data_IF_978071138737
#
_entry.id   IF_978071138737
#
_cell.length_a   1.000
_cell.length_b   1.000
_cell.length_c   1.000
_cell.angle_alpha   90.00
_cell.angle_beta   90.00
_cell.angle_gamma   90.00
#
_symmetry.space_group_name_H-M   'P 1'
#
loop_
_entity.id
_entity.type
_entity.pdbx_description
1 polymer ?
#
# COMPACT_ATOMS: atom_id res chain seq x y z
N UNK A 1 50.41 -71.53 40.01
CA UNK A 1 50.19 -70.00 38.97
C UNK A 1 48.68 -70.44 39.40
N UNK A 2 48.41 -69.40 40.01
CA UNK A 2 46.49 -69.00 39.61
C UNK A 2 46.62 -67.79 40.47
N UNK A 3 45.72 -66.66 39.84
CA UNK A 3 44.66 -66.08 39.99
C UNK A 3 44.79 -64.22 40.65
N UNK A 4 44.76 -63.62 40.40
CA UNK A 4 44.28 -61.75 40.26
C UNK A 4 43.01 -61.34 39.62
N UNK A 5 41.80 -61.36 39.61
CA UNK A 5 41.16 -60.03 40.19
C UNK A 5 41.34 -59.01 39.16
N UNK A 6 40.55 -58.71 38.15
CA UNK A 6 40.32 -57.58 37.74
C UNK A 6 38.86 -57.06 38.28
N UNK A 7 38.41 -56.23 38.62
CA UNK A 7 37.10 -54.91 39.09
C UNK A 7 36.81 -54.34 38.21
N UNK A 8 35.61 -54.36 37.36
CA UNK A 8 35.10 -53.92 36.70
C UNK A 8 34.27 -52.49 37.40
N UNK A 9 35.16 -51.65 37.26
CA UNK A 9 33.96 -50.16 37.28
C UNK A 9 32.78 -49.90 36.57
N UNK A 10 31.55 -49.82 37.00
CA UNK A 10 30.87 -49.25 36.32
C UNK A 10 30.59 -47.82 36.82
N UNK A 11 30.78 -46.84 35.45
CA UNK A 11 30.43 -45.54 35.37
C UNK A 11 29.05 -45.14 35.15
N UNK A 12 28.20 -44.92 36.42
CA UNK A 12 26.94 -44.36 35.84
C UNK A 12 26.84 -42.75 35.69
N UNK A 13 26.61 -42.22 34.52
CA UNK A 13 26.47 -41.27 34.11
C UNK A 13 25.04 -40.88 34.59
N UNK A 14 24.94 -39.97 35.50
CA UNK A 14 23.89 -39.04 35.79
C UNK A 14 23.45 -37.83 34.86
N UNK A 15 22.85 -37.95 34.02
CA UNK A 15 22.44 -36.51 33.31
C UNK A 15 21.42 -35.57 34.00
N UNK A 16 22.24 -34.46 34.64
CA UNK A 16 21.12 -33.59 35.04
C UNK A 16 20.49 -32.61 34.06
N UNK A 17 19.28 -33.06 34.20
CA UNK A 17 18.84 -32.07 33.13
C UNK A 17 18.00 -30.70 33.54
N UNK A 18 18.71 -29.85 33.68
CA UNK A 18 18.28 -28.70 34.19
C UNK A 18 17.38 -28.27 33.87
N UNK A 19 16.11 -28.13 34.25
CA UNK A 19 15.10 -27.12 33.54
C UNK A 19 14.61 -25.70 34.05
N UNK A 20 15.42 -24.78 33.12
CA UNK A 20 15.54 -23.66 33.45
C UNK A 20 14.41 -22.87 32.93
N UNK A 21 13.56 -22.63 33.51
CA UNK A 21 12.21 -22.12 33.33
C UNK A 21 12.16 -20.82 32.41
N UNK A 22 11.70 -19.98 31.31
CA UNK A 22 12.06 -19.03 30.78
C UNK A 22 10.81 -18.46 31.54
N UNK A 23 11.07 -17.43 32.71
CA UNK A 23 10.39 -16.22 33.04
C UNK A 23 10.32 -15.14 31.83
N UNK A 24 9.31 -14.46 31.46
CA UNK A 24 9.30 -13.49 30.60
C UNK A 24 9.84 -12.04 31.54
N UNK A 25 10.52 -11.29 30.82
CA UNK A 25 11.20 -10.16 31.35
C UNK A 25 9.83 -9.01 31.17
N UNK A 26 9.86 -8.55 32.60
CA UNK A 26 8.99 -7.53 32.72
C UNK A 26 9.26 -5.55 31.30
N UNK A 27 8.47 -5.66 30.92
CA UNK A 27 8.67 -4.56 29.98
C UNK A 27 9.26 -2.85 30.49
N UNK A 28 10.54 -2.97 29.40
CA UNK A 28 10.62 -1.63 30.20
C UNK A 28 10.14 -0.13 29.93
N UNK A 29 10.04 0.28 31.12
CA UNK A 29 9.11 1.27 31.19
C UNK A 29 9.91 2.83 30.31
N UNK A 30 9.41 3.02 29.05
CA UNK A 30 9.76 4.21 28.79
C UNK A 30 9.86 5.60 29.69
N UNK A 31 10.60 6.38 29.30
CA UNK A 31 10.95 7.94 30.12
C UNK A 31 9.66 8.75 29.69
N UNK A 32 8.53 9.03 30.57
CA UNK A 32 7.84 10.05 30.19
C UNK A 32 8.32 11.42 29.26
N UNK A 33 7.16 12.15 28.48
CA UNK A 33 8.30 13.20 27.70
C UNK A 33 8.14 14.08 29.00
N UNK A 34 9.03 15.08 29.18
CA UNK A 34 9.21 16.07 29.82
C UNK A 34 8.20 17.42 29.16
N UNK A 35 7.02 17.49 29.50
CA UNK A 35 6.67 18.97 28.79
C UNK A 35 7.55 20.39 29.13
N UNK A 36 8.24 20.58 28.24
CA UNK A 36 9.31 22.36 28.09
C UNK A 36 7.97 23.33 27.89
N UNK A 37 8.12 24.25 28.76
CA UNK A 37 6.80 25.39 28.54
C UNK A 37 7.44 25.79 27.00
N UNK A 38 6.56 26.24 26.24
CA UNK A 38 6.17 26.88 25.00
C UNK A 38 6.36 28.52 25.10
N UNK A 39 7.30 28.96 25.17
CA UNK A 39 7.47 30.91 25.33
C UNK A 39 6.05 31.21 24.31
N UNK A 40 5.36 32.22 24.79
CA UNK A 40 4.21 32.68 24.36
C UNK A 40 5.23 34.36 23.46
N UNK A 41 4.72 33.66 22.14
CA UNK A 41 4.91 35.37 21.29
C UNK A 41 4.36 36.01 21.17
N UNK A 42 4.26 37.14 21.28
CA UNK A 42 3.50 38.77 20.96
C UNK A 42 3.38 38.60 19.86
N UNK A 43 2.56 39.44 19.04
CA UNK A 43 2.25 39.93 17.71
C UNK A 43 2.58 41.84 18.07
N UNK A 44 4.57 41.94 17.27
CA UNK A 44 4.40 43.44 16.87
C UNK A 44 4.51 43.26 15.35
N UNK A 45 3.39 44.34 15.52
CA UNK A 45 3.07 45.14 14.15
C UNK A 45 4.38 45.94 13.55
N UNK A 46 5.05 45.41 12.32
CA UNK A 46 6.15 46.39 11.67
C UNK A 46 4.77 45.84 9.91
N UNK A 47 4.95 47.27 10.06
CA UNK A 47 4.76 48.25 8.60
C UNK A 47 5.86 48.18 7.85
N UNK A 48 6.21 47.21 6.62
CA UNK A 48 6.97 47.82 5.70
C UNK A 48 6.44 47.45 4.64
N UNK A 49 6.31 48.31 3.65
CA UNK A 49 5.73 48.86 2.39
C UNK A 49 7.33 47.99 1.32
N UNK A 50 6.79 47.00 0.44
CA UNK A 50 7.91 47.08 -0.36
C UNK A 50 6.89 46.35 -1.48
N UNK A 51 7.02 46.91 -2.64
CA UNK A 51 6.25 46.68 -4.12
C UNK A 51 7.28 46.02 -4.70
N UNK A 52 7.03 44.76 -5.06
CA UNK A 52 7.25 43.92 -6.50
C UNK A 52 6.76 42.85 -6.91
N UNK A 53 6.14 43.49 -7.92
CA UNK A 53 5.99 42.91 -9.51
C UNK A 53 6.05 41.09 -9.39
N UNK A 54 4.77 40.59 -8.83
CA UNK A 54 4.37 38.95 -9.55
C UNK A 54 3.83 39.25 -10.35
N UNK A 55 4.36 38.93 -11.56
CA UNK A 55 3.86 38.17 -12.90
C UNK A 55 2.22 37.09 -12.88
N UNK A 56 1.79 37.43 -13.54
CA UNK A 56 0.25 36.97 -13.22
C UNK A 56 0.57 35.80 -14.34
N UNK A 57 0.39 34.66 -14.23
CA UNK A 57 0.30 33.45 -15.17
C UNK A 57 -0.99 33.55 -15.53
N UNK A 58 -1.54 33.66 -16.86
CA UNK A 58 -2.64 33.71 -17.11
C UNK A 58 -3.62 32.00 -16.73
N UNK A 59 -4.60 32.24 -15.70
CA UNK A 59 -5.66 31.42 -15.61
C UNK A 59 -6.22 30.82 -17.05
N UNK A 60 -5.65 29.66 -17.65
CA UNK A 60 -6.30 28.75 -18.79
C UNK A 60 -7.79 28.63 -18.28
N UNK A 61 -8.63 29.33 -18.60
CA UNK A 61 -9.93 29.01 -18.21
C UNK A 61 -10.32 27.99 -19.82
N UNK A 62 -10.15 26.73 -19.65
CA UNK A 62 -10.72 25.74 -20.41
C UNK A 62 -12.03 25.85 -19.56
N UNK A 63 -12.92 25.87 -20.47
CA UNK A 63 -14.53 25.66 -20.35
C UNK A 63 -14.37 24.08 -20.82
N UNK A 64 -15.00 23.24 -19.81
CA UNK A 64 -14.78 21.69 -19.89
C UNK A 64 -16.02 21.68 -20.18
N UNK A 65 -16.55 20.89 -21.70
CA UNK A 65 -17.53 20.67 -21.92
C UNK A 65 -18.36 19.28 -21.12
N UNK A 66 -19.55 19.82 -20.96
CA UNK A 66 -20.22 18.65 -20.02
C UNK A 66 -20.71 17.03 -20.77
N UNK A 67 -19.55 16.01 -21.41
CA UNK A 67 -20.12 15.33 -22.23
C UNK A 67 -18.91 14.15 -22.06
N UNK A 68 -18.01 14.09 -20.67
CA UNK A 68 -17.27 12.75 -20.54
C UNK A 68 -17.93 11.82 -19.18
N UNK A 69 -19.14 12.02 -19.50
CA UNK A 69 -19.84 11.07 -17.88
C UNK A 69 -20.14 9.76 -18.21
N UNK A 70 -20.02 8.94 -19.13
CA UNK A 70 -20.14 7.81 -19.53
C UNK A 70 -18.99 7.01 -19.44
N UNK A 71 -17.76 7.49 -19.83
CA UNK A 71 -16.33 6.84 -20.05
C UNK A 71 -16.19 6.50 -18.81
N UNK A 72 -16.32 7.38 -17.55
CA UNK A 72 -15.77 7.24 -16.69
C UNK A 72 -16.06 6.24 -15.55
N UNK A 73 -17.85 5.93 -15.76
CA UNK A 73 -18.04 4.63 -14.94
C UNK A 73 -17.55 3.57 -15.48
N UNK A 74 -17.67 3.29 -17.14
CA UNK A 74 -17.51 2.04 -17.40
C UNK A 74 -15.85 1.77 -17.16
N UNK A 75 -14.63 2.95 -17.30
CA UNK A 75 -13.60 2.55 -16.40
C UNK A 75 -13.18 2.50 -15.30
N UNK A 76 -14.11 3.34 -14.11
CA UNK A 76 -13.99 2.32 -13.11
C UNK A 76 -14.35 0.69 -12.66
N UNK A 77 -15.28 0.63 -13.72
CA UNK A 77 -15.97 -0.68 -13.83
C UNK A 77 -15.09 -1.97 -13.91
N UNK A 78 -14.37 -1.20 -14.54
CA UNK A 78 -12.90 -2.14 -15.26
C UNK A 78 -11.87 -2.67 -14.27
N UNK A 79 -11.54 -1.77 -13.30
CA UNK A 79 -10.84 -1.23 -12.15
C UNK A 79 -10.99 -2.19 -11.37
N UNK A 80 -9.71 -3.07 -10.44
CA UNK A 80 -9.74 -3.74 -8.88
C UNK A 80 -10.51 -3.18 -8.07
N UNK A 81 -10.61 -1.72 -8.29
CA UNK A 81 -11.99 -0.95 -6.91
C UNK A 81 -13.03 -1.22 -6.86
N UNK A 82 -13.54 -1.93 -8.43
CA UNK A 82 -14.93 -1.34 -8.42
C UNK A 82 -15.59 -2.58 -7.94
N UNK A 83 -14.96 -3.51 -7.90
CA UNK A 83 -15.21 -5.12 -7.00
C UNK A 83 -13.94 -5.46 -6.07
N UNK A 84 -14.85 -5.06 -4.98
CA UNK A 84 -13.77 -5.55 -3.91
C UNK A 84 -14.38 -6.48 -2.88
N UNK A 85 -15.15 -7.51 -3.20
CA UNK A 85 -15.78 -8.43 -2.30
C UNK A 85 -14.36 -8.86 -1.57
N UNK A 86 -14.54 -9.24 -0.32
CA UNK A 86 -13.25 -10.04 0.51
C UNK A 86 -14.28 -11.25 1.42
N UNK A 87 -13.86 -12.87 1.28
CA UNK A 87 -14.28 -13.60 1.78
C UNK A 87 -13.34 -14.61 2.65
N UNK A 88 -13.67 -14.76 3.74
CA UNK A 88 -13.13 -16.00 4.20
C UNK A 88 -13.20 -17.04 4.20
N UNK A 89 -12.35 -18.11 4.22
CA UNK A 89 -12.00 -19.15 3.77
C UNK A 89 -13.72 -19.98 4.11
N UNK A 90 -14.13 -19.48 5.29
CA UNK A 90 -15.81 -20.41 5.40
C UNK A 90 -16.75 -19.86 4.66
N UNK A 91 -16.77 -18.33 3.60
CA UNK A 91 -17.31 -17.88 3.05
C UNK A 91 -18.26 -16.72 3.77
N UNK A 92 -17.36 -16.19 4.50
CA UNK A 92 -18.17 -14.65 5.81
C UNK A 92 -16.66 -13.96 5.01
N UNK A 93 -17.58 -12.79 5.85
CA UNK A 93 -16.42 -11.56 5.45
C UNK A 93 -15.63 -11.54 7.13
N UNK A 94 -14.55 -10.89 6.82
CA UNK A 94 -13.27 -10.76 7.84
C UNK A 94 -13.19 -9.71 8.18
N UNK A 95 -12.23 -8.91 8.48
CA UNK A 95 -11.80 -7.76 9.20
C UNK A 95 -11.31 -6.51 7.84
N UNK A 96 -10.91 -7.58 6.94
CA UNK A 96 -10.46 -6.87 5.51
C UNK A 96 -11.59 -5.65 4.88
N UNK A 97 -12.74 -6.41 5.21
CA UNK A 97 -14.40 -5.84 4.68
C UNK A 97 -14.54 -4.74 4.82
N UNK A 98 -14.05 -4.11 6.17
CA UNK A 98 -13.64 -2.36 6.63
C UNK A 98 -13.28 -1.55 5.25
N UNK A 99 -12.20 -2.30 4.95
CA UNK A 99 -11.67 -1.39 3.69
C UNK A 99 -11.57 -1.52 2.66
N UNK A 100 -12.55 -2.61 2.33
CA UNK A 100 -13.02 -3.50 1.13
C UNK A 100 -14.44 -2.82 0.63
N UNK A 101 -15.32 -2.81 1.44
CA UNK A 101 -16.71 -2.27 1.92
C UNK A 101 -17.29 -1.18 2.45
N UNK A 102 -16.17 0.22 2.84
CA UNK A 102 -16.68 0.72 4.25
C UNK A 102 -17.75 1.17 3.84
N UNK A 103 -18.78 1.35 3.08
CA UNK A 103 -19.98 1.46 3.54
C UNK A 103 -21.20 0.50 3.48
N UNK A 104 -20.58 -1.20 3.92
CA UNK A 104 -21.03 -2.09 4.57
C UNK A 104 -21.13 -2.11 6.00
N UNK A 105 -19.69 -2.08 6.54
CA UNK A 105 -19.27 -1.96 7.86
C UNK A 105 -19.59 -0.68 8.70
N UNK A 106 -20.27 -0.40 9.12
CA UNK A 106 -20.94 0.58 9.52
C UNK A 106 -21.74 0.58 10.84
N UNK A 107 -21.64 1.60 11.47
CA UNK A 107 -22.28 1.13 13.41
C UNK A 107 -23.79 1.75 12.10
N UNK A 108 -24.38 0.47 11.86
CA UNK A 108 -26.21 1.12 12.07
C UNK A 108 -27.13 2.04 13.48
N UNK A 109 -26.52 2.21 14.36
CA UNK A 109 -26.52 2.60 15.21
C UNK A 109 -26.04 2.96 16.41
N UNK A 110 -26.31 3.85 17.23
CA UNK A 110 -25.56 4.47 18.58
C UNK A 110 -25.61 3.06 19.08
N UNK A 111 -26.21 2.33 18.88
CA UNK A 111 -26.37 1.01 20.13
C UNK A 111 -25.10 0.30 19.85
N UNK A 112 -24.39 0.29 18.54
CA UNK A 112 -23.99 -0.25 18.30
C UNK A 112 -22.07 0.48 18.12
N UNK A 113 -21.94 1.77 18.82
CA UNK A 113 -20.60 2.14 19.29
C UNK A 113 -20.83 2.23 20.74
N UNK A 114 -20.15 1.69 21.38
CA UNK A 114 -19.80 1.74 22.80
C UNK A 114 -19.44 3.70 23.22
N UNK A 115 -20.57 3.70 24.22
CA UNK A 115 -20.85 5.39 24.71
C UNK A 115 -19.98 6.02 25.80
N UNK A 116 -18.45 4.94 25.58
CA UNK A 116 -17.66 6.16 26.17
C UNK A 116 -16.52 6.75 25.16
N UNK A 117 -15.38 7.43 25.95
CA UNK A 117 -14.56 8.53 25.16
C UNK A 117 -13.43 7.47 24.90
N UNK A 118 -13.54 6.22 24.75
CA UNK A 118 -12.66 5.23 24.29
C UNK A 118 -12.81 4.79 22.81
N UNK A 119 -13.83 5.07 22.17
CA UNK A 119 -14.04 4.69 20.81
C UNK A 119 -12.71 4.98 19.77
N UNK A 120 -11.84 5.47 20.34
CA UNK A 120 -10.80 5.52 18.95
C UNK A 120 -9.45 4.21 19.78
N UNK A 121 -9.64 3.64 20.18
CA UNK A 121 -8.77 2.71 20.74
C UNK A 121 -9.57 1.15 21.11
N UNK A 122 -10.51 0.83 20.24
CA UNK A 122 -11.51 -0.59 19.96
C UNK A 122 -11.24 -1.21 19.29
N UNK A 123 -11.31 -2.68 18.91
CA UNK A 123 -11.19 -3.50 17.65
C UNK A 123 -12.93 -3.87 17.92
N UNK A 124 -13.24 -2.88 17.21
CA UNK A 124 -15.33 -3.46 17.09
C UNK A 124 -15.15 -4.51 17.00
N UNK A 125 -16.47 -5.06 17.43
CA UNK A 125 -16.75 -6.47 17.18
C UNK A 125 -17.28 -6.40 15.35
N UNK A 126 -16.59 -7.68 15.09
CA UNK A 126 -16.98 -8.43 13.63
C UNK A 126 -18.23 -7.70 13.19
N UNK A 127 -18.81 -6.93 12.65
CA UNK A 127 -19.56 -6.57 11.92
C UNK A 127 -20.46 -7.86 11.24
N UNK A 128 -21.78 -7.79 11.31
CA UNK A 128 -22.30 -9.56 10.39
C UNK A 128 -21.85 -9.83 9.37
N UNK A 129 -21.50 -10.65 8.69
CA UNK A 129 -21.20 -11.05 7.50
C UNK A 129 -22.43 -10.74 6.47
N UNK A 130 -21.76 -9.72 5.79
CA UNK A 130 -22.56 -9.31 4.49
C UNK A 130 -22.14 -10.10 3.29
N UNK A 131 -23.82 -10.92 2.38
CA UNK A 131 -23.92 -11.35 1.37
C UNK A 131 -23.02 -10.30 0.42
N UNK A 132 -22.32 -11.55 -0.76
CA UNK A 132 -22.18 -10.75 -1.56
C UNK A 132 -23.13 -9.64 -2.99
N UNK A 133 -24.59 -10.14 -2.38
CA UNK A 133 -25.44 -9.56 -3.51
C UNK A 133 -25.71 -8.15 -2.81
N UNK A 134 -25.12 -7.89 -1.38
CA UNK A 134 -25.65 -6.47 -0.42
C UNK A 134 -24.33 -5.93 -0.63
N UNK A 135 -23.10 -6.57 -0.93
CA UNK A 135 -21.77 -6.03 -1.02
C UNK A 135 -21.75 -4.51 -1.68
N UNK A 136 -21.57 -3.51 -0.90
CA UNK A 136 -21.23 -2.27 -1.65
C UNK A 136 -20.01 -2.18 -1.57
N UNK A 137 -19.37 -2.44 -2.83
CA UNK A 137 -17.60 -1.85 -3.67
C UNK A 137 -18.06 -0.24 -3.22
N UNK A 138 -16.51 -0.15 -3.06
CA UNK A 138 -15.64 1.32 -2.88
C UNK A 138 -16.74 2.09 -4.35
N UNK A 139 -17.36 3.28 -3.91
CA UNK A 139 -18.26 4.03 -4.80
C UNK A 139 -17.31 5.46 -5.00
N UNK A 140 -17.82 5.90 -5.91
CA UNK A 140 -17.54 7.50 -6.29
C UNK A 140 -17.80 8.14 -5.16
N UNK A 141 -18.22 8.31 -4.30
CA UNK A 141 -18.74 8.74 -2.90
C UNK A 141 -17.67 8.81 -1.71
N UNK A 142 -16.69 7.97 -2.25
CA UNK A 142 -15.62 7.25 -0.89
C UNK A 142 -14.10 8.05 -1.26
N UNK A 143 -14.26 8.73 -2.93
CA UNK A 143 -13.30 9.53 -3.89
C UNK A 143 -14.01 11.21 -3.68
N UNK A 144 -14.88 11.19 -3.91
CA UNK A 144 -15.25 12.67 -4.57
C UNK A 144 -16.71 13.66 -3.53
N UNK A 145 -17.09 14.54 -3.56
CA UNK A 145 -18.04 15.08 -2.81
C UNK A 145 -19.22 14.38 -3.95
N UNK A 146 -20.36 14.08 -3.04
CA UNK A 146 -21.42 13.28 -4.33
C UNK A 146 -23.01 13.51 -3.24
N UNK A 147 -23.49 14.66 -4.27
CA UNK A 147 -24.83 15.28 -4.21
C UNK A 147 -26.00 14.68 -4.73
N UNK A 148 -27.55 13.86 -4.26
CA UNK A 148 -28.11 13.88 -5.54
C UNK A 148 -27.78 12.50 -6.06
N UNK A 149 -27.03 11.96 -6.12
CA UNK A 149 -26.52 11.18 -6.86
C UNK A 149 -25.61 12.05 -8.40
N UNK A 150 -24.80 13.06 -8.03
CA UNK A 150 -24.03 13.83 -9.14
C UNK A 150 -22.70 13.72 -8.41
N UNK A 151 -22.04 13.32 -8.88
CA UNK A 151 -20.32 13.17 -8.77
C UNK A 151 -19.94 14.82 -9.07
N UNK A 152 -19.35 15.19 -8.11
CA UNK A 152 -18.21 16.11 -8.07
C UNK A 152 -17.12 16.39 -8.95
N UNK A 153 -16.41 17.20 -9.07
CA UNK A 153 -14.97 16.97 -9.86
C UNK A 153 -13.41 17.29 -8.20
N UNK A 154 -14.78 17.74 -7.41
CA UNK A 154 -13.71 18.27 -5.63
C UNK A 154 -13.40 16.29 -5.52
N UNK A 155 -12.18 16.51 -5.32
CA UNK A 155 -11.95 15.35 -4.24
C UNK A 155 -11.92 15.62 -2.70
N UNK A 156 -12.68 14.48 -2.31
CA UNK A 156 -12.56 14.75 -0.73
C UNK A 156 -12.61 12.97 -0.28
N UNK A 157 -12.43 12.98 1.03
CA UNK A 157 -12.10 11.73 1.24
C UNK A 157 -13.77 11.57 2.36
N UNK A 158 -14.83 10.43 1.91
CA UNK A 158 -15.73 10.15 2.55
C UNK A 158 -15.64 9.50 4.01
N UNK A 159 -15.85 10.40 4.88
CA UNK A 159 -15.83 10.01 6.75
C UNK A 159 -16.77 8.91 6.91
N UNK A 160 -16.71 7.69 6.25
CA UNK A 160 -17.91 6.34 6.57
C UNK A 160 -18.58 6.51 7.90
N UNK A 161 -17.58 6.51 8.92
CA UNK A 161 -18.09 6.65 9.75
C UNK A 161 -18.82 7.52 10.28
N UNK A 162 -19.16 8.99 10.04
CA UNK A 162 -19.79 9.69 10.45
C UNK A 162 -21.29 10.18 9.76
N UNK A 163 -20.64 9.81 8.49
CA UNK A 163 -21.83 9.46 6.80
C UNK A 163 -23.03 9.13 7.23
N UNK A 164 -23.54 8.32 8.47
CA UNK A 164 -24.81 7.95 8.53
C UNK A 164 -25.62 8.29 9.64
N UNK A 165 -25.15 9.70 10.51
CA UNK A 165 -25.62 9.83 11.45
C UNK A 165 -26.63 11.47 10.69
N UNK A 166 -27.85 11.18 10.75
CA UNK A 166 -28.60 12.52 10.13
C UNK A 166 -28.65 13.51 11.06
N UNK A 167 -27.29 13.84 11.82
CA UNK A 167 -27.51 14.87 11.89
C UNK A 167 -26.01 16.08 11.50
N UNK A 168 -25.13 14.99 10.61
CA UNK A 168 -24.10 15.57 10.05
C UNK A 168 -24.52 15.69 8.76
N UNK A 169 -24.58 16.93 8.38
CA UNK A 169 -24.85 17.42 7.22
C UNK A 169 -23.79 17.38 5.70
N UNK A 170 -22.31 17.27 5.98
CA UNK A 170 -21.22 17.36 5.57
C UNK A 170 -20.02 16.26 6.16
N UNK A 171 -20.34 14.89 5.71
CA UNK A 171 -19.30 13.89 6.35
C UNK A 171 -18.17 13.43 5.14
N UNK A 172 -17.95 14.97 4.71
CA UNK A 172 -16.74 14.64 3.69
C UNK A 172 -15.32 15.44 4.65
N UNK A 173 -14.65 14.74 4.39
CA UNK A 173 -13.06 15.18 4.62
C UNK A 173 -12.28 16.15 3.50
N UNK A 174 -12.20 16.95 3.67
CA UNK A 174 -10.84 17.78 2.84
C UNK A 174 -9.61 17.18 2.71
N UNK A 175 -8.81 16.45 1.14
CA UNK A 175 -7.36 16.21 1.14
C UNK A 175 -6.82 17.06 0.65
N UNK A 176 -5.42 17.20 1.01
CA UNK A 176 -4.71 17.94 0.02
C UNK A 176 -4.05 17.42 -1.45
N UNK A 177 -4.20 16.36 -1.55
CA UNK A 177 -3.62 15.37 -3.06
C UNK A 177 -4.62 14.50 -3.46
N UNK A 178 -4.30 13.79 -4.21
CA UNK A 178 -4.83 12.62 -4.58
C UNK A 178 -3.82 10.74 -4.00
N UNK A 179 -2.75 11.43 -3.30
CA UNK A 179 -2.19 10.79 -2.65
C UNK A 179 -2.36 10.81 -1.37
N UNK A 180 -3.17 11.51 -0.46
CA UNK A 180 -3.25 11.84 0.76
C UNK A 180 -4.92 11.06 0.81
N UNK A 181 -5.41 11.00 -0.66
CA UNK A 181 -6.75 10.43 -0.27
C UNK A 181 -6.66 8.57 -0.74
N UNK A 182 -5.40 8.20 -1.41
CA UNK A 182 -5.15 6.94 -1.52
C UNK A 182 -4.60 6.40 -0.10
N UNK A 183 -3.77 6.86 0.60
CA UNK A 183 -3.32 6.52 2.13
C UNK A 183 -4.61 6.98 3.14
N UNK A 184 -5.72 7.42 2.57
CA UNK A 184 -6.95 6.66 3.99
C UNK A 184 -6.93 5.09 3.83
N UNK A 185 -7.09 4.81 2.84
CA UNK A 185 -7.20 3.15 2.59
C UNK A 185 -6.09 2.26 2.85
N UNK A 186 -4.59 3.04 2.19
CA UNK A 186 -3.30 2.29 2.32
C UNK A 186 -2.27 3.03 3.32
N UNK A 187 -2.69 2.60 4.34
CA UNK A 187 -1.83 2.67 5.86
C UNK A 187 -1.74 1.59 6.66
N UNK A 188 -0.68 2.09 7.18
CA UNK A 188 -0.63 0.94 8.37
C UNK A 188 0.47 -0.20 7.32
N UNK A 189 0.38 -1.49 8.10
CA UNK A 189 0.54 -2.96 7.50
C UNK A 189 0.59 -2.77 5.98
N UNK A 190 -0.68 -1.96 5.75
CA UNK A 190 -1.30 -1.65 3.78
C UNK A 190 -0.52 -0.33 3.63
N UNK A 191 0.25 0.08 4.02
CA UNK A 191 0.86 1.42 3.32
C UNK A 191 1.90 0.95 2.36
N UNK A 192 2.14 1.66 1.08
CA UNK A 192 2.33 2.00 0.10
C UNK A 192 3.54 2.58 0.27
N UNK A 193 4.87 1.71 0.47
CA UNK A 193 6.13 2.00 0.81
C UNK A 193 7.10 2.50 -0.72
N UNK A 194 6.86 3.89 -0.84
CA UNK A 194 7.43 4.66 -1.65
C UNK A 194 9.10 4.74 -1.75
N UNK A 195 9.95 4.18 -2.48
CA UNK A 195 11.05 4.12 -2.45
C UNK A 195 12.07 5.36 -2.11
N UNK A 196 13.33 5.53 -1.89
CA UNK A 196 14.22 7.08 -2.21
C UNK A 196 14.46 7.14 -3.40
N UNK A 197 13.93 6.31 -4.70
CA UNK A 197 14.51 6.39 -6.16
C UNK A 197 13.82 7.41 -6.94
N UNK A 198 13.82 6.86 -8.20
CA UNK A 198 13.74 7.69 -9.71
C UNK A 198 12.68 8.43 -9.77
N UNK A 199 11.62 8.14 -9.13
CA UNK A 199 9.97 8.98 -9.39
C UNK A 199 9.48 9.53 -7.94
N UNK A 200 10.46 9.89 -6.78
CA UNK A 200 10.27 10.12 -5.32
C UNK A 200 9.18 11.60 -5.45
N UNK A 201 9.20 12.22 -6.81
CA UNK A 201 8.52 13.27 -6.42
C UNK A 201 7.11 13.31 -7.11
N UNK A 202 6.72 11.81 -7.39
CA UNK A 202 5.15 11.30 -8.07
C UNK A 202 4.16 11.25 -7.36
N UNK A 203 2.96 11.51 -7.54
CA UNK A 203 2.00 11.17 -6.69
C UNK A 203 1.61 9.65 -7.39
N UNK A 204 0.14 9.08 -6.47
CA UNK A 204 -0.18 8.13 -6.98
C UNK A 204 -0.52 8.25 -8.58
N UNK A 205 -1.18 9.32 -8.63
CA UNK A 205 -2.09 9.22 -10.16
C UNK A 205 -0.99 9.89 -11.08
N UNK A 206 0.18 10.23 -10.79
CA UNK A 206 1.14 10.26 -12.25
C UNK A 206 1.48 9.25 -12.77
N UNK A 207 1.35 7.91 -11.97
CA UNK A 207 1.59 6.87 -12.74
C UNK A 207 0.04 5.68 -12.70
N UNK A 208 -0.84 5.79 -11.60
CA UNK A 208 -2.08 5.60 -12.19
C UNK A 208 -3.33 6.12 -12.00
N UNK A 209 -3.65 5.57 -12.92
CA UNK A 209 -5.16 6.12 -13.57
C UNK A 209 -6.08 5.71 -12.31
N UNK A 210 -6.92 6.92 -11.34
CA UNK A 210 -7.08 6.43 -10.42
C UNK A 210 -9.14 6.33 -10.75
N UNK A 211 -9.03 6.09 -11.67
CA UNK A 211 -10.96 5.24 -12.30
C UNK A 211 -10.36 3.73 -12.23
N UNK A 212 -9.04 3.86 -12.91
CA UNK A 212 -8.84 1.60 -13.49
C UNK A 212 -7.95 1.61 -12.77
N UNK A 213 -7.37 1.83 -11.87
CA UNK A 213 -5.67 1.58 -11.09
C UNK A 213 -4.63 1.26 -11.82
N UNK A 214 -4.84 1.26 -12.86
CA UNK A 214 -4.10 0.64 -14.11
C UNK A 214 -2.93 1.76 -14.07
N UNK A 215 -1.51 1.41 -13.54
CA UNK A 215 -0.29 1.82 -14.15
C UNK A 215 0.23 1.15 -15.27
N UNK A 216 1.81 1.82 -16.13
CA UNK A 216 2.49 2.12 -16.67
C UNK A 216 3.09 2.91 -16.80
N UNK A 217 4.75 2.16 -16.88
CA UNK A 217 5.31 3.06 -17.29
C UNK A 217 5.74 4.06 -18.46
N UNK A 218 5.20 3.33 -19.69
CA UNK A 218 4.57 3.69 -20.91
C UNK A 218 3.30 4.58 -20.81
N UNK A 219 2.50 4.88 -20.09
CA UNK A 219 0.99 5.20 -19.84
C UNK A 219 1.60 6.97 -19.94
N UNK A 220 0.64 7.97 -20.09
CA UNK A 220 0.75 8.89 -20.26
C UNK A 220 2.00 10.08 -20.86
N UNK A 221 2.94 8.57 -22.09
CA UNK A 221 3.97 8.88 -22.73
C UNK A 221 4.91 9.40 -21.98
N UNK A 222 4.97 8.92 -20.57
CA UNK A 222 6.31 9.26 -19.68
C UNK A 222 7.68 8.19 -20.49
N UNK A 223 7.33 7.30 -20.93
CA UNK A 223 8.73 6.39 -21.62
C UNK A 223 8.55 5.52 -22.65
N UNK A 224 8.27 6.45 -23.84
CA UNK A 224 7.49 6.02 -24.91
C UNK A 224 8.84 5.50 -25.50
N UNK A 225 8.43 4.33 -26.62
CA UNK A 225 9.05 3.50 -27.54
C UNK A 225 10.51 3.12 -26.19
N UNK A 226 9.88 2.44 -24.83
CA UNK A 226 10.95 1.32 -24.04
C UNK A 226 11.83 0.52 -24.93
N UNK A 227 11.31 -0.05 -25.16
CA UNK A 227 11.94 -1.52 -25.90
C UNK A 227 12.18 -1.03 -27.50
N UNK A 228 12.18 -0.02 -28.01
CA UNK A 228 12.56 0.07 -29.06
C UNK A 228 13.31 1.98 -29.15
N UNK A 229 14.22 2.20 -27.95
CA UNK A 229 14.40 3.15 -27.98
C UNK A 229 15.46 4.03 -28.91
N UNK A 230 15.78 4.93 -29.33
CA UNK A 230 16.06 5.23 -30.61
C UNK A 230 17.82 5.45 -30.22
N UNK A 231 18.34 5.05 -29.27
CA UNK A 231 19.68 4.81 -28.67
C UNK A 231 19.08 3.75 -28.03
N UNK A 232 20.01 2.44 -28.36
CA UNK A 232 19.97 0.94 -27.89
C UNK A 232 20.56 0.99 -26.34
N UNK A 233 19.48 0.88 -25.54
CA UNK A 233 19.81 0.27 -24.31
C UNK A 233 19.33 -1.23 -23.91
N UNK A 234 20.60 -1.73 -22.81
CA UNK A 234 20.58 -3.26 -22.83
C UNK A 234 19.14 -3.68 -21.99
N UNK A 235 18.76 -4.60 -22.65
CA UNK A 235 17.38 -4.86 -21.55
C UNK A 235 15.94 -4.18 -22.29
N UNK A 236 16.27 -3.29 -22.95
CA UNK A 236 15.09 -2.91 -23.70
C UNK A 236 15.33 -2.92 -24.74
N UNK A 237 14.75 -4.14 -25.26
CA UNK A 237 14.13 -4.83 -26.51
C UNK A 237 13.40 -5.97 -26.48
N UNK A 238 13.10 -6.75 -27.81
CA UNK A 238 12.09 -7.24 -28.11
C UNK A 238 12.15 -8.50 -27.14
N UNK A 239 13.44 -9.03 -26.52
CA UNK A 239 13.40 -10.12 -25.65
C UNK A 239 12.87 -10.29 -24.06
N UNK A 240 13.09 -8.86 -23.92
CA UNK A 240 12.40 -8.35 -22.74
C UNK A 240 11.34 -7.90 -22.47
N UNK A 241 10.14 -8.43 -23.71
CA UNK A 241 9.11 -7.59 -23.95
C UNK A 241 8.24 -8.36 -23.03
N UNK A 242 8.59 -9.62 -22.20
CA UNK A 242 7.50 -10.24 -20.99
C UNK A 242 8.34 -10.16 -19.76
N UNK A 243 9.19 -9.18 -19.35
CA UNK A 243 9.32 -8.84 -18.27
C UNK A 243 8.90 -7.37 -17.76
N UNK A 244 8.02 -7.75 -16.70
CA UNK A 244 7.39 -6.48 -16.23
C UNK A 244 8.74 -5.46 -15.81
N UNK A 245 8.63 -4.44 -15.82
CA UNK A 245 9.28 -2.77 -15.99
C UNK A 245 10.60 -3.36 -14.16
N UNK A 246 9.75 -3.52 -13.51
CA UNK A 246 9.79 -3.24 -12.15
C UNK A 246 10.64 -4.68 -11.86
N UNK A 247 10.78 -5.78 -12.24
CA UNK A 247 11.60 -6.77 -11.92
C UNK A 247 13.10 -6.44 -12.56
N UNK A 248 13.44 -5.61 -13.15
CA UNK A 248 14.81 -5.38 -13.79
C UNK A 248 15.01 -4.38 -12.66
N UNK A 249 13.87 -2.82 -12.51
CA UNK A 249 14.05 -1.75 -12.13
C UNK A 249 14.06 -1.91 -10.36
N UNK A 250 13.87 -2.74 -9.75
CA UNK A 250 13.50 -3.11 -8.43
C UNK A 250 15.09 -2.39 -7.61
N UNK A 251 14.51 -2.00 -6.91
CA UNK A 251 15.89 -1.13 -5.66
C UNK A 251 15.80 -1.83 -4.64
N UNK A 252 14.68 -3.03 -4.15
CA UNK A 252 14.88 -3.76 -3.20
C UNK A 252 16.19 -4.58 -3.42
N UNK A 253 16.87 -4.72 -4.35
CA UNK A 253 17.48 -6.04 -4.66
C UNK A 253 16.34 -7.53 -4.52
N UNK A 254 15.65 -7.51 -4.90
CA UNK A 254 14.09 -8.97 -4.59
C UNK A 254 14.51 -9.75 -5.55
N UNK A 255 13.96 -10.67 -5.28
CA UNK A 255 14.47 -12.24 -6.40
C UNK A 255 13.60 -11.89 -7.03
N UNK A 256 13.35 -12.62 -8.39
CA UNK A 256 12.50 -12.72 -9.90
C UNK A 256 12.39 -13.85 -10.17
N UNK A 257 11.13 -14.11 -10.98
CA UNK A 257 10.81 -15.16 -11.85
C UNK A 257 9.53 -15.13 -12.62
N UNK A 258 9.72 -16.03 -13.62
CA UNK A 258 8.33 -15.78 -14.59
C UNK A 258 6.79 -15.96 -13.77
N UNK A 259 6.14 -15.23 -13.70
CA UNK A 259 4.86 -15.93 -13.22
C UNK A 259 4.16 -16.70 -14.28
N UNK A 260 2.54 -16.76 -13.47
CA UNK A 260 1.75 -18.07 -14.19
C UNK A 260 1.73 -17.71 -15.67
N UNK A 261 1.77 -16.28 -16.33
CA UNK A 261 1.85 -15.79 -17.26
C UNK A 261 2.68 -15.70 -18.09
N UNK A 262 3.73 -16.11 -17.56
CA UNK A 262 5.20 -15.92 -17.87
C UNK A 262 5.91 -14.62 -18.33
N UNK A 263 5.02 -14.00 -17.62
CA UNK A 263 5.87 -12.35 -17.49
C UNK A 263 6.89 -12.70 -16.37
N UNK A 264 8.07 -11.80 -16.22
CA UNK A 264 8.60 -11.73 -15.27
C UNK A 264 8.52 -10.42 -13.90
N UNK A 265 8.53 -11.14 -12.91
CA UNK A 265 8.10 -9.88 -11.31
C UNK A 265 8.84 -10.61 -10.31
N UNK A 266 8.82 -9.38 -10.06
CA UNK A 266 9.77 -9.09 -8.16
C UNK A 266 8.71 -9.88 -7.82
N UNK A 267 9.69 -10.66 -6.79
CA UNK A 267 9.18 -11.26 -5.40
C UNK A 267 9.14 -10.77 -4.24
N UNK A 268 8.05 -9.83 -3.53
CA UNK A 268 8.55 -9.67 -2.44
C UNK A 268 8.53 -10.67 -1.39
N UNK A 269 9.51 -10.67 -0.32
CA UNK A 269 9.87 -11.63 -0.13
C UNK A 269 9.06 -12.20 1.60
N UNK A 270 8.20 -11.03 2.12
CA UNK A 270 7.38 -11.32 2.89
C UNK A 270 6.24 -10.47 2.83
N UNK A 271 4.67 -10.99 2.94
CA UNK A 271 3.73 -10.64 2.96
C UNK A 271 3.36 -9.26 3.16
N UNK A 272 2.15 -8.56 3.51
CA UNK A 272 1.87 -6.82 4.35
C UNK A 272 2.02 -7.84 5.75
N UNK A 273 1.83 -8.77 6.12
CA UNK A 273 1.84 -9.06 7.37
C UNK A 273 2.77 -9.71 8.17
N UNK A 274 3.95 -9.79 7.52
CA UNK A 274 5.38 -10.16 7.84
C UNK A 274 4.85 -11.84 7.96
N UNK A 275 4.13 -12.62 7.08
CA UNK A 275 4.80 -13.99 7.05
C UNK A 275 6.15 -13.90 5.54
N UNK A 276 6.79 -15.02 5.74
CA UNK A 276 8.06 -15.24 5.03
C UNK A 276 7.03 -16.09 3.88
N UNK A 277 6.26 -15.71 2.67
CA UNK A 277 6.00 -16.27 2.17
C UNK A 277 5.63 -15.65 0.43
N UNK A 278 6.82 -15.42 -0.45
CA UNK A 278 7.45 -14.86 -1.21
C UNK A 278 6.43 -14.78 -2.46
N UNK A 279 6.35 -13.86 -3.04
CA UNK A 279 4.81 -12.81 -3.74
C UNK A 279 4.72 -12.14 -5.08
N UNK A 280 4.44 -12.71 -5.69
CA UNK A 280 4.88 -11.90 -6.93
C UNK A 280 3.99 -9.82 -6.70
N UNK A 281 5.07 -9.20 -6.79
CA UNK A 281 4.82 -7.86 -6.57
C UNK A 281 5.50 -6.63 -7.54
N UNK A 282 4.68 -5.96 -7.57
CA UNK A 282 5.15 -4.71 -8.21
C UNK A 282 5.54 -3.48 -7.02
N UNK A 283 7.21 -3.56 -7.26
CA UNK A 283 7.80 -2.40 -6.26
C UNK A 283 7.50 -1.07 -6.97
N UNK A 284 7.49 -0.29 -6.07
CA UNK A 284 7.28 1.15 -5.87
C UNK A 284 8.60 1.78 -5.75
N UNK A 285 9.68 1.17 -5.40
CA UNK A 285 11.05 1.39 -4.73
C UNK A 285 11.79 1.16 -6.61
N UNK A 286 11.92 2.26 -7.41
CA UNK A 286 12.42 2.37 -8.42
C UNK A 286 13.60 2.80 -9.24
N UNK A 287 14.48 2.35 -9.58
CA UNK A 287 15.70 2.52 -10.07
C UNK A 287 17.07 2.53 -11.15
N UNK A 288 17.10 3.77 -11.71
CA UNK A 288 17.57 3.36 -13.52
C UNK A 288 18.37 2.78 -12.98
N UNK A 289 19.69 2.24 -12.42
CA UNK A 289 20.75 0.83 -12.51
C UNK A 289 19.97 0.16 -12.58
N UNK A 290 20.12 -1.61 -13.11
CA UNK A 290 20.24 -2.71 -13.38
C UNK A 290 20.86 -3.74 -12.95
N UNK A 291 20.37 -4.67 -12.31
CA UNK A 291 21.55 -6.13 -12.08
C UNK A 291 21.48 -6.85 -12.64
N UNK A 292 21.25 -7.53 -14.41
CA UNK A 292 21.42 -8.52 -14.89
C UNK A 292 21.69 -10.02 -14.56
N UNK A 293 22.50 -9.70 -13.05
CA UNK A 293 22.66 -11.47 -12.85
C UNK A 293 21.35 -11.67 -11.49
N UNK A 294 20.56 -11.06 -11.72
CA UNK A 294 19.39 -11.29 -11.07
C UNK A 294 18.80 -12.34 -12.38
N UNK A 295 19.13 -12.37 -13.60
CA UNK A 295 18.29 -13.41 -14.48
C UNK A 295 19.41 -14.00 -15.37
N UNK A 296 20.34 -13.38 -15.22
CA UNK A 296 21.44 -13.78 -16.59
C UNK A 296 22.43 -14.35 -15.44
N UNK A 297 22.49 -15.35 -14.64
CA UNK A 297 23.02 -16.36 -14.29
C UNK A 297 23.32 -17.41 -14.49
N UNK A 298 24.86 -18.76 -14.47
CA UNK A 298 24.98 -19.79 -14.58
C UNK A 298 24.11 -21.14 -13.89
N UNK A 299 23.14 -21.98 -14.25
CA UNK A 299 22.34 -22.50 -13.92
C UNK A 299 20.79 -22.34 -13.62
N UNK A 300 20.96 -21.16 -13.77
CA UNK A 300 19.44 -20.58 -14.30
C UNK A 300 18.37 -21.41 -14.69
N UNK A 301 16.96 -21.95 -13.95
CA UNK A 301 16.32 -22.89 -13.78
C UNK A 301 15.42 -23.10 -14.94
N UNK A 302 15.54 -21.42 -15.29
CA UNK A 302 14.70 -21.38 -16.68
C UNK A 302 15.39 -21.04 -18.17
N UNK A 303 16.63 -21.53 -18.22
CA UNK A 303 17.80 -21.32 -19.08
C UNK A 303 17.82 -20.27 -19.77
N UNK A 304 18.13 -19.23 -19.00
CA UNK A 304 18.68 -18.01 -19.39
C UNK A 304 20.03 -18.46 -19.52
N UNK A 305 20.28 -17.61 -20.57
CA UNK A 305 21.87 -17.34 -20.83
C UNK A 305 22.73 -16.14 -19.76
N UNK A 306 23.51 -16.52 -19.58
CA UNK A 306 24.54 -16.02 -18.72
C UNK A 306 25.38 -14.60 -19.04
N UNK A 307 25.50 -15.19 -20.47
CA UNK A 307 26.35 -14.23 -21.56
C UNK A 307 26.01 -12.55 -21.84
N UNK A 308 24.64 -12.52 -21.41
CA UNK A 308 24.13 -11.20 -21.46
C UNK A 308 24.29 -9.98 -20.70
N UNK A 309 24.99 -9.27 -20.79
CA UNK A 309 25.31 -7.94 -20.21
C UNK A 309 24.72 -6.83 -21.25
#
# INVERSE_FOLDING_TARGET
MRSCLSIRWRALIIVWIATSACQPLPPKESPTPTNLPVPSVTPSALVSTAASSSSAMPASTQSVSSTQTPDVKQLWASGKHANTFVAAADGNNNECARCHAPMNWLPTSMNEIPATCQSCKFNISTPKPVAKADWKNIGCDQCHVTAKGVVSHQVAWLDATIAQFDSVSDPYQTVKSNTELCEKCHRDAFKIVMGKHAHIDKGCTDCHNPHSTQAGCTTNQCHPNILKPAQPVAGHDAAHAKVNCVACHDANGWQVQPGNDKTWVTLRPTDALGNSNPMPFVSHNVQKTVDCARCHFAGNPWNLKADKK
#
